data_IF_133611447396
#
_entry.id   IF_133611447396
#
_cell.length_a   1.000
_cell.length_b   1.000
_cell.length_c   1.000
_cell.angle_alpha   90.00
_cell.angle_beta   90.00
_cell.angle_gamma   90.00
#
_symmetry.space_group_name_H-M   'P 1'
#
loop_
_entity.id
_entity.type
_entity.pdbx_description
1 polymer ?
#
# COMPACT_ATOMS: atom_id res chain seq x y z
N UNK A 1 1.69 1.22 22.88
CA UNK A 1 0.83 -0.01 22.42
C UNK A 1 -0.20 0.92 22.21
N UNK A 2 -1.08 0.71 20.72
CA UNK A 2 -2.31 0.83 20.42
C UNK A 2 -3.10 -0.23 20.69
N UNK A 3 -2.91 -1.36 20.77
CA UNK A 3 -3.45 -2.06 20.92
C UNK A 3 -3.85 -3.05 22.17
N UNK A 4 -3.30 -2.81 23.40
CA UNK A 4 -3.13 -3.19 24.69
C UNK A 4 -2.02 -4.93 24.44
N UNK A 5 -1.11 -4.66 23.49
CA UNK A 5 -0.58 -6.00 23.47
C UNK A 5 -1.54 -6.96 22.06
N UNK A 6 -2.50 -6.79 22.08
CA UNK A 6 -3.87 -8.26 20.96
C UNK A 6 -3.04 -8.30 19.58
N UNK A 7 -2.26 -6.82 18.96
CA UNK A 7 -1.87 -6.72 17.67
C UNK A 7 -3.29 -6.08 16.94
N UNK A 8 -2.74 -6.03 15.53
CA UNK A 8 -3.64 -5.44 14.77
C UNK A 8 -4.97 -6.38 13.83
N UNK A 9 -6.02 -5.72 13.67
CA UNK A 9 -6.60 -6.60 12.89
C UNK A 9 -6.34 -7.11 11.87
N UNK A 10 -6.13 -5.76 10.78
CA UNK A 10 -5.68 -6.00 9.64
C UNK A 10 -3.65 -5.22 9.25
N UNK A 11 -3.11 -5.82 8.33
CA UNK A 11 -2.38 -4.96 7.62
C UNK A 11 -2.10 -4.54 6.31
N UNK A 12 -1.86 -3.65 5.32
CA UNK A 12 -1.38 -3.56 4.24
C UNK A 12 -0.29 -3.24 3.97
N UNK A 13 0.29 -4.00 3.12
CA UNK A 13 1.70 -3.66 2.32
C UNK A 13 1.53 -3.02 1.09
N UNK A 14 2.23 -2.21 1.28
CA UNK A 14 2.22 -1.29 -0.30
C UNK A 14 3.83 -0.97 -1.07
N UNK A 15 5.14 -1.39 0.35
CA UNK A 15 6.42 -1.17 0.28
C UNK A 15 7.17 -2.05 -0.53
N UNK A 16 6.48 -3.44 -0.60
CA UNK A 16 7.34 -4.12 -1.45
C UNK A 16 8.81 -4.36 -0.24
N UNK A 17 9.05 -3.70 0.23
CA UNK A 17 10.33 -4.13 1.09
C UNK A 17 9.83 -6.01 2.19
N UNK A 18 10.96 -6.52 1.93
CA UNK A 18 10.76 -7.90 2.79
C UNK A 18 10.65 -7.80 4.51
N UNK A 19 11.21 -6.31 4.74
CA UNK A 19 11.32 -6.48 6.40
C UNK A 19 9.69 -6.01 6.75
N UNK A 20 9.65 -4.86 5.70
CA UNK A 20 7.79 -4.83 6.29
C UNK A 20 7.02 -5.25 6.01
N UNK A 21 6.70 -6.15 4.82
CA UNK A 21 6.34 -7.60 5.05
C UNK A 21 5.99 -8.13 6.22
N UNK A 22 7.34 -8.75 6.71
CA UNK A 22 7.08 -9.44 7.68
C UNK A 22 6.71 -8.61 9.11
N UNK A 23 6.73 -7.58 9.75
CA UNK A 23 6.52 -6.56 10.31
C UNK A 23 5.03 -6.95 9.81
N UNK A 24 4.86 -6.54 9.04
CA UNK A 24 2.79 -6.55 8.39
C UNK A 24 1.68 -7.94 9.22
N UNK A 25 3.08 -8.89 9.22
CA UNK A 25 2.76 -9.86 9.56
C UNK A 25 2.61 -9.84 10.95
N UNK A 26 3.89 -9.50 11.14
CA UNK A 26 4.01 -10.06 13.19
C UNK A 26 3.36 -8.71 14.07
N UNK A 27 3.26 -8.04 13.23
CA UNK A 27 1.97 -6.69 14.17
C UNK A 27 0.40 -7.10 14.27
N UNK A 28 0.12 -7.85 13.58
CA UNK A 28 -1.35 -8.95 14.00
C UNK A 28 -1.22 -9.78 15.01
N UNK A 29 -2.71 -9.44 15.21
CA UNK A 29 -3.23 -10.38 16.13
C UNK A 29 -3.68 -11.59 15.62
N UNK A 30 -3.95 -12.68 17.10
CA UNK A 30 -4.25 -13.85 16.19
C UNK A 30 -5.62 -13.83 15.27
N UNK A 31 -5.91 -14.73 14.25
CA UNK A 31 -7.15 -14.51 13.32
C UNK A 31 -7.06 -13.28 12.61
N UNK A 32 -6.01 -12.41 12.60
CA UNK A 32 -5.23 -11.25 12.05
C UNK A 32 -5.39 -11.60 9.78
N UNK A 33 -5.71 -10.57 9.11
CA UNK A 33 -5.64 -10.54 8.16
C UNK A 33 -4.23 -9.95 7.33
N UNK A 34 -3.09 -9.73 6.72
CA UNK A 34 -2.54 -9.51 6.02
C UNK A 34 -2.23 -9.28 4.69
N UNK A 35 -2.55 -7.82 3.98
CA UNK A 35 -2.58 -8.28 2.50
C UNK A 35 -1.83 -7.61 2.06
N UNK A 36 -0.95 -8.34 0.83
CA UNK A 36 0.51 -7.46 0.01
C UNK A 36 0.01 -6.93 -1.15
N UNK A 37 0.32 -5.72 -1.02
CA UNK A 37 0.09 -4.71 -2.57
C UNK A 37 1.11 -4.49 -3.88
N UNK A 38 1.73 -4.19 -3.17
CA UNK A 38 3.60 -3.92 -3.64
C UNK A 38 3.86 -4.76 -4.05
N UNK A 39 4.31 -4.72 -5.37
CA UNK A 39 5.32 -5.19 -6.10
C UNK A 39 6.23 -5.97 -6.14
N UNK A 40 7.07 -7.05 -6.55
CA UNK A 40 8.42 -7.71 -6.28
C UNK A 40 8.85 -7.74 -4.53
N UNK A 41 10.30 -8.20 -4.16
CA UNK A 41 10.53 -8.73 -3.04
C UNK A 41 10.05 -10.01 -2.41
N UNK A 42 10.79 -10.48 -1.58
CA UNK A 42 10.46 -11.57 -0.56
C UNK A 42 9.95 -11.03 0.35
N UNK A 43 9.31 -12.02 1.02
CA UNK A 43 9.09 -12.50 3.13
C UNK A 43 9.75 -13.38 3.72
N UNK A 44 10.48 -12.79 4.07
CA UNK A 44 10.76 -14.38 5.26
C UNK A 44 10.23 -14.31 6.51
N UNK A 45 9.85 -15.43 6.84
CA UNK A 45 8.95 -15.70 7.90
C UNK A 45 8.56 -17.02 8.51
N UNK A 46 8.76 -17.09 9.96
CA UNK A 46 8.57 -18.70 10.39
C UNK A 46 6.97 -18.91 10.59
N UNK A 47 6.64 -20.16 8.85
CA UNK A 47 5.49 -20.63 8.92
C UNK A 47 4.27 -20.62 10.22
N UNK A 48 5.29 -21.42 11.24
CA UNK A 48 4.90 -21.97 12.19
C UNK A 48 4.64 -20.90 13.11
N UNK A 49 5.07 -20.37 13.32
CA UNK A 49 4.76 -19.19 14.72
C UNK A 49 4.19 -17.51 13.97
N UNK A 50 4.22 -17.54 12.98
CA UNK A 50 3.91 -16.35 12.33
C UNK A 50 2.62 -16.32 11.74
N UNK A 51 2.32 -18.03 10.99
CA UNK A 51 1.10 -17.80 10.59
C UNK A 51 0.45 -18.82 11.04
N UNK A 52 0.89 -20.39 10.97
CA UNK A 52 0.16 -21.08 11.68
C UNK A 52 -0.95 -21.09 12.91
N UNK A 53 0.63 -21.03 13.85
CA UNK A 53 0.00 -20.43 15.67
C UNK A 53 -1.29 -19.60 15.75
N UNK A 54 -0.98 -18.56 15.31
CA UNK A 54 -1.79 -17.42 15.32
C UNK A 54 -2.80 -17.26 14.28
N UNK A 55 -3.06 -18.72 12.94
CA UNK A 55 -4.07 -18.50 12.24
C UNK A 55 -4.41 -17.34 11.11
N UNK A 56 -3.44 -16.79 10.80
CA UNK A 56 -2.95 -15.58 9.85
C UNK A 56 -3.46 -15.96 8.33
N UNK A 57 -4.79 -14.73 7.98
CA UNK A 57 -4.72 -15.06 6.63
C UNK A 57 -3.61 -13.82 5.66
N UNK A 58 -3.22 -14.57 4.97
CA UNK A 58 -2.18 -14.08 4.12
C UNK A 58 -2.92 -13.66 2.53
N UNK A 59 -3.11 -12.52 1.70
CA UNK A 59 -4.45 -12.38 0.75
C UNK A 59 -2.54 -11.51 -0.12
N UNK A 60 -2.98 -12.05 -1.17
CA UNK A 60 -2.29 -11.27 -2.31
C UNK A 60 -3.36 -10.29 -3.37
N UNK A 61 -2.40 -9.29 -3.53
CA UNK A 61 -3.58 -8.78 -4.61
C UNK A 61 -2.41 -7.92 -5.55
N UNK A 62 -3.42 -7.88 -6.70
CA UNK A 62 -2.65 -7.62 -7.68
C UNK A 62 -3.21 -6.27 -8.61
N UNK A 63 -2.88 -5.20 -8.95
CA UNK A 63 -4.05 -4.25 -9.95
C UNK A 63 -5.29 -4.17 -9.46
N UNK A 64 -5.75 -4.27 -10.62
CA UNK A 64 -7.55 -3.85 -10.57
C UNK A 64 -8.05 -4.03 -11.88
N UNK A 65 -9.34 -4.89 -11.85
CA UNK A 65 -10.42 -4.78 -13.00
C UNK A 65 -10.71 -3.51 -13.69
N UNK A 66 -11.12 -3.47 -14.35
CA UNK A 66 -11.73 -2.66 -15.17
C UNK A 66 -13.39 -2.13 -14.10
N UNK A 67 -13.81 -3.22 -13.50
CA UNK A 67 -15.06 -3.40 -12.76
C UNK A 67 -14.50 -2.39 -11.33
N UNK A 68 -13.26 -3.31 -10.87
CA UNK A 68 -12.95 -2.20 -9.78
C UNK A 68 -12.61 -1.32 -9.92
N UNK A 69 -12.08 -0.50 -10.81
CA UNK A 69 -11.78 0.77 -11.24
C UNK A 69 -12.85 1.84 -10.85
N UNK A 70 -14.03 1.48 -12.06
CA UNK A 70 -15.52 1.92 -11.50
C UNK A 70 -16.02 2.15 -10.69
N UNK A 71 -16.14 0.42 -9.54
CA UNK A 71 -16.71 0.31 -8.37
C UNK A 71 -16.00 1.69 -7.14
N UNK A 72 -14.15 1.76 -7.43
CA UNK A 72 -13.32 2.53 -6.77
C UNK A 72 -13.74 3.98 -7.39
N UNK A 73 -13.82 4.28 -7.97
CA UNK A 73 -14.17 6.00 -9.05
C UNK A 73 -16.06 6.55 -8.07
N UNK A 74 -16.66 5.66 -8.50
CA UNK A 74 -18.25 5.57 -7.40
C UNK A 74 -18.17 5.74 -6.05
N UNK A 75 -16.96 5.11 -5.28
CA UNK A 75 -16.87 5.58 -3.75
C UNK A 75 -16.11 6.58 -3.46
N UNK A 76 -15.66 6.56 -3.97
CA UNK A 76 -14.42 8.23 -4.17
C UNK A 76 -15.21 9.21 -4.38
N UNK A 77 -16.19 9.25 -5.10
CA UNK A 77 -17.10 10.09 -5.94
C UNK A 77 -18.24 10.47 -4.45
N UNK A 78 -18.74 8.93 -4.12
CA UNK A 78 -20.04 9.11 -3.27
C UNK A 78 -19.48 9.57 -1.69
N UNK A 79 -18.36 8.87 -1.47
CA UNK A 79 -17.52 9.28 -0.12
C UNK A 79 -17.02 10.32 -0.07
N UNK A 80 -16.80 11.12 -1.08
CA UNK A 80 -16.27 13.28 -1.18
C UNK A 80 -14.43 12.63 -0.86
N UNK A 81 -14.18 12.13 -1.47
CA UNK A 81 -12.44 11.35 -0.90
C UNK A 81 -11.62 12.99 -1.90
N UNK A 82 -10.98 13.58 -1.25
CA UNK A 82 -10.06 14.65 -1.72
C UNK A 82 -9.04 13.55 -1.86
N UNK A 83 -9.14 13.45 -3.46
CA UNK A 83 -7.82 12.67 -4.16
C UNK A 83 -6.98 13.38 -4.28
N UNK A 84 -7.36 14.59 -5.05
CA UNK A 84 -6.33 15.77 -5.34
C UNK A 84 -5.80 16.04 -4.42
N UNK A 85 -5.81 16.28 -2.87
CA UNK A 85 -4.41 16.48 -2.24
C UNK A 85 -3.33 15.73 -1.67
N UNK A 86 -3.67 14.06 -2.60
CA UNK A 86 -2.53 12.78 -2.71
C UNK A 86 -1.52 13.69 -3.48
N UNK A 87 -1.46 14.39 -4.29
CA UNK A 87 -0.68 15.74 -5.27
C UNK A 87 -0.26 16.55 -4.63
N UNK A 88 1.14 16.09 -4.32
CA UNK A 88 2.50 17.51 -3.88
C UNK A 88 2.96 17.77 -4.52
N UNK A 89 3.13 17.88 -6.26
CA UNK A 89 3.71 18.37 -7.01
C UNK A 89 3.26 18.22 -8.11
N UNK A 90 2.94 19.44 -8.58
CA UNK A 90 2.66 19.78 -9.98
C UNK A 90 3.73 20.37 -10.98
N UNK A 91 3.75 19.44 -12.22
CA UNK A 91 4.44 19.75 -13.59
C UNK A 91 4.11 20.18 -14.81
N UNK A 92 4.66 20.63 -15.53
CA UNK A 92 4.33 21.20 -16.74
C UNK A 92 5.03 19.93 -17.57
N UNK A 93 4.86 19.45 -18.82
CA UNK A 93 5.23 18.93 -19.86
C UNK A 93 6.67 18.77 -19.88
N UNK A 94 7.28 20.28 -20.08
CA UNK A 94 8.88 20.55 -20.37
C UNK A 94 9.49 20.67 -19.25
N UNK A 95 8.32 20.22 -17.69
CA UNK A 95 9.64 20.01 -16.77
C UNK A 95 9.15 18.45 -16.68
N UNK A 96 8.93 17.29 -17.17
CA UNK A 96 8.87 16.06 -17.32
C UNK A 96 10.41 15.29 -16.86
N UNK A 97 11.45 15.77 -17.50
CA UNK A 97 13.02 14.95 -16.34
C UNK A 97 12.95 15.70 -15.15
N UNK A 98 12.66 17.01 -14.46
CA UNK A 98 12.70 17.43 -13.17
C UNK A 98 11.75 16.58 -12.53
N UNK A 99 10.29 15.98 -12.88
CA UNK A 99 9.40 15.42 -12.44
C UNK A 99 10.09 13.67 -12.21
N UNK A 100 10.45 13.15 -13.40
CA UNK A 100 11.01 12.39 -12.69
C UNK A 100 12.20 11.46 -12.39
N UNK A 101 13.22 12.72 -11.91
CA UNK A 101 14.49 12.55 -11.27
C UNK A 101 14.04 12.94 -9.73
N UNK A 102 12.68 13.88 -10.02
CA UNK A 102 12.49 14.09 -8.35
C UNK A 102 11.66 12.57 -7.77
N UNK A 103 11.06 12.21 -8.68
CA UNK A 103 10.59 10.18 -8.33
C UNK A 103 11.62 9.45 -8.00
N UNK A 104 12.36 9.38 -8.94
CA UNK A 104 13.37 8.63 -8.41
C UNK A 104 13.90 8.59 -7.49
N UNK A 105 14.25 9.34 -6.72
CA UNK A 105 15.00 9.61 -5.26
C UNK A 105 13.92 8.89 -3.99
N UNK A 106 12.49 8.58 -4.50
CA UNK A 106 11.39 8.23 -3.80
C UNK A 106 11.31 9.28 -2.63
N UNK A 107 11.89 10.32 -2.22
CA UNK A 107 12.07 10.78 -1.17
C UNK A 107 10.71 11.82 -0.98
N UNK A 108 9.17 12.01 -2.03
CA UNK A 108 8.46 12.75 -1.54
C UNK A 108 7.25 12.44 -2.69
N UNK A 109 6.26 12.71 -1.87
CA UNK A 109 4.72 12.90 -2.15
C UNK A 109 4.56 12.08 -3.71
N UNK A 110 3.09 12.48 -4.62
CA UNK A 110 2.86 11.88 -5.53
C UNK A 110 2.32 13.21 -6.55
N UNK A 111 3.71 13.17 -7.67
CA UNK A 111 3.48 14.30 -9.02
C UNK A 111 2.59 14.24 -9.68
N UNK A 112 2.18 15.64 -10.44
CA UNK A 112 1.03 15.59 -11.53
C UNK A 112 1.88 16.02 -12.90
N UNK A 113 1.73 15.24 -14.00
CA UNK A 113 1.99 16.26 -15.21
C UNK A 113 1.02 16.62 -15.97
N UNK A 114 0.78 17.57 -16.31
CA UNK A 114 -0.27 18.56 -16.62
C UNK A 114 0.32 18.87 -18.27
N UNK A 115 -0.16 17.94 -19.36
CA UNK A 115 0.16 17.92 -20.66
C UNK A 115 0.46 19.33 -21.60
N UNK A 116 -0.65 20.42 -20.88
CA UNK A 116 -0.43 21.95 -21.70
C UNK A 116 -0.98 22.99 -20.56
#
# INVERSE_FOLDING_TARGET
>A
DLTNGLGAHSSIDASSSSEARSQSIKCLRTWGKACFVGEGGNVNIDVSNDLLRRQITLIGSWTFSKHGQYACSEYVAEKKLKVDELFTHEWKLEQAKEAYELFDKQSDGKGVIYPS
#
